data_IF_443083413307
#
_entry.id   IF_443083413307
#
_cell.length_a   1.000
_cell.length_b   1.000
_cell.length_c   1.000
_cell.angle_alpha   90.00
_cell.angle_beta   90.00
_cell.angle_gamma   90.00
#
_symmetry.space_group_name_H-M   'P 1'
#
loop_
_entity.id
_entity.type
_entity.pdbx_description
1 polymer ?
#
# COMPACT_ATOMS: atom_id res chain seq x y z
N UNK A 1 -7.15 7.07 8.68
CA UNK A 1 -7.07 6.62 9.74
C UNK A 1 -5.78 6.34 9.56
N UNK A 2 -4.89 6.58 11.06
CA UNK A 2 -3.65 6.09 10.99
C UNK A 2 -3.74 4.68 12.40
N UNK A 3 -2.42 4.08 11.86
CA UNK A 3 -2.30 2.83 12.75
C UNK A 3 -0.95 2.26 12.83
N UNK A 4 -0.35 2.26 14.11
CA UNK A 4 1.06 1.67 14.27
C UNK A 4 1.01 -0.31 14.45
N UNK A 5 -0.37 -0.48 14.18
CA UNK A 5 -0.44 -2.41 14.30
C UNK A 5 -0.62 -2.25 12.99
N UNK A 6 0.07 -3.48 12.48
CA UNK A 6 0.89 -4.24 11.10
C UNK A 6 -0.93 -4.21 10.56
N UNK A 7 -0.67 -3.72 9.45
CA UNK A 7 -1.92 -3.99 8.67
C UNK A 7 -1.89 -4.57 7.70
N UNK A 8 -2.61 -5.44 6.80
CA UNK A 8 -2.61 -6.17 5.56
C UNK A 8 -3.90 -6.56 5.20
N UNK A 9 -4.24 -5.55 3.61
CA UNK A 9 -4.84 -6.19 2.94
C UNK A 9 -5.27 -6.88 2.14
N UNK A 10 -4.23 -7.62 1.58
CA UNK A 10 -3.85 -8.97 1.42
C UNK A 10 -3.81 -10.72 2.19
N UNK A 11 -4.74 -11.69 1.74
CA UNK A 11 -4.60 -12.78 2.26
C UNK A 11 -3.69 -13.88 1.92
N UNK A 12 -2.86 -15.01 2.73
CA UNK A 12 -2.53 -15.89 2.46
C UNK A 12 -3.44 -16.92 1.04
N UNK A 13 -2.43 -17.67 0.45
CA UNK A 13 -3.03 -18.51 -0.94
C UNK A 13 -3.90 -17.50 -2.00
N UNK A 14 -3.52 -15.65 -2.02
CA UNK A 14 -4.26 -14.86 -3.35
C UNK A 14 -2.59 -14.82 -3.75
N UNK A 15 -2.46 -14.58 -4.83
CA UNK A 15 -1.21 -13.72 -5.69
C UNK A 15 -0.51 -12.59 -4.86
N UNK A 16 -1.39 -11.83 -4.90
CA UNK A 16 -0.95 -10.83 -4.19
C UNK A 16 0.01 -10.69 -2.67
N UNK A 17 -0.41 -11.56 -2.20
CA UNK A 17 0.08 -12.36 -1.04
C UNK A 17 1.62 -12.65 -1.29
N UNK A 18 1.60 -13.79 -2.44
CA UNK A 18 2.76 -14.06 -2.51
C UNK A 18 3.73 -13.55 -3.49
N UNK A 19 3.26 -12.13 -3.88
CA UNK A 19 4.13 -11.40 -4.20
C UNK A 19 4.74 -10.14 -3.81
N UNK A 20 3.67 -9.79 -2.58
CA UNK A 20 4.35 -9.29 -0.96
C UNK A 20 5.47 -10.01 -0.64
N UNK A 21 5.10 -11.47 -0.48
CA UNK A 21 6.21 -12.44 0.25
C UNK A 21 7.34 -12.72 -0.73
N UNK A 22 7.34 -12.25 -1.95
CA UNK A 22 8.54 -12.11 -2.51
C UNK A 22 9.04 -10.83 -2.92
N UNK A 23 8.78 -9.77 -2.07
CA UNK A 23 9.50 -8.74 -1.73
C UNK A 23 9.08 -7.49 -3.40
N UNK A 24 7.94 -7.93 -3.99
CA UNK A 24 7.24 -6.52 -4.21
C UNK A 24 7.39 -5.44 -3.38
N UNK A 25 7.67 -4.37 -4.11
CA UNK A 25 7.45 -3.17 -3.25
C UNK A 25 6.05 -2.42 -3.26
N UNK A 26 5.56 -2.68 -4.09
CA UNK A 26 4.48 -2.28 -4.40
C UNK A 26 3.21 -2.89 -5.01
N UNK A 27 1.78 -3.23 -5.18
CA UNK A 27 1.10 -4.08 -5.48
C UNK A 27 -0.14 -3.09 -5.43
N UNK A 28 -0.75 -3.74 -6.67
CA UNK A 28 -2.25 -3.38 -6.53
C UNK A 28 -2.96 -4.51 -6.97
N UNK A 29 -4.07 -4.26 -6.39
CA UNK A 29 -5.56 -5.83 -6.70
C UNK A 29 -6.56 -4.61 -7.25
N UNK A 30 -7.30 -5.32 -8.43
CA UNK A 30 -7.83 -4.58 -8.84
C UNK A 30 -9.26 -5.62 -9.11
N UNK A 31 -10.56 -5.11 -9.11
CA UNK A 31 -12.01 -5.90 -9.35
C UNK A 31 -12.19 -4.58 -10.17
N UNK A 32 -13.95 -5.07 -10.16
CA UNK A 32 -15.11 -4.11 -10.87
C UNK A 32 -15.42 -3.11 -10.30
N UNK A 33 -15.43 -3.61 -8.89
CA UNK A 33 -15.98 -2.82 -7.80
C UNK A 33 -14.97 -1.68 -7.01
N UNK A 34 -13.80 -1.96 -7.05
CA UNK A 34 -12.69 -1.02 -6.36
C UNK A 34 -11.49 -2.04 -6.87
N UNK A 35 -10.23 -0.71 -6.52
CA UNK A 35 -8.95 -1.09 -6.47
C UNK A 35 -8.06 -1.03 -5.00
N UNK A 36 -7.20 -1.20 -4.88
CA UNK A 36 -6.19 -0.94 -3.65
C UNK A 36 -4.87 -1.24 -3.93
N UNK A 37 -4.20 -0.30 -3.71
CA UNK A 37 -2.47 0.08 -4.30
C UNK A 37 -1.78 -0.05 -2.46
N UNK A 38 -1.19 -1.07 -2.25
CA UNK A 38 -0.18 -1.22 -1.33
C UNK A 38 1.15 -0.76 -1.52
N UNK A 39 1.93 0.04 -0.14
CA UNK A 39 3.56 0.08 -0.88
C UNK A 39 3.89 -0.35 0.54
N UNK A 40 4.96 -1.28 0.44
CA UNK A 40 6.10 -1.56 1.37
C UNK A 40 6.53 -0.33 1.99
N UNK A 41 6.63 0.26 3.49
CA UNK A 41 7.92 1.28 3.17
C UNK A 41 9.12 0.64 3.77
N UNK A 42 9.74 1.21 3.45
CA UNK A 42 11.82 1.00 4.20
C UNK A 42 11.69 0.88 5.79
N UNK A 43 12.00 0.12 6.47
CA UNK A 43 12.17 -0.25 7.93
C UNK A 43 12.24 1.49 8.21
N UNK A 44 13.27 2.49 8.29
CA UNK A 44 13.82 3.63 9.45
C UNK A 44 13.04 4.54 9.74
N UNK A 45 11.80 4.37 9.32
CA UNK A 45 10.85 5.60 10.30
C UNK A 45 9.16 5.49 9.34
N UNK A 46 8.08 5.66 10.60
CA UNK A 46 6.80 5.56 9.96
C UNK A 46 6.97 6.90 9.35
N UNK A 47 5.91 7.04 8.15
CA UNK A 47 6.02 8.27 7.36
C UNK A 47 4.80 8.99 7.98
N UNK A 48 5.30 10.26 7.99
CA UNK A 48 4.24 11.61 8.78
C UNK A 48 3.04 11.48 7.61
N UNK A 49 1.97 11.69 7.95
CA UNK A 49 0.71 12.34 7.44
C UNK A 49 0.79 12.83 6.50
N UNK A 50 1.51 14.31 6.17
CA UNK A 50 1.89 14.82 4.87
C UNK A 50 2.67 14.57 4.04
N UNK A 51 3.54 13.64 4.34
CA UNK A 51 4.02 12.83 3.15
C UNK A 51 3.63 11.50 2.60
N UNK A 52 2.61 10.66 3.33
CA UNK A 52 1.66 9.99 3.07
C UNK A 52 0.86 10.88 1.76
N UNK A 53 -0.15 11.81 1.78
CA UNK A 53 -0.94 12.60 1.72
C UNK A 53 -0.14 12.74 0.25
N UNK A 54 0.80 13.76 0.05
CA UNK A 54 1.82 14.16 -1.30
C UNK A 54 2.04 13.13 -1.98
N UNK A 55 1.80 11.72 -1.50
CA UNK A 55 2.26 10.25 -1.97
C UNK A 55 1.35 10.07 -3.46
N UNK A 56 -0.43 10.63 -3.13
CA UNK A 56 -1.35 10.77 -3.86
C UNK A 56 -1.91 12.00 -4.60
N UNK A 57 -1.51 13.11 -4.13
CA UNK A 57 -2.48 14.42 -4.20
C UNK A 57 -1.51 14.99 -5.35
N UNK A 58 -0.31 14.89 -5.49
CA UNK A 58 0.35 15.32 -6.70
C UNK A 58 0.52 14.70 -7.96
N UNK A 59 -0.29 13.64 -7.99
CA UNK A 59 -0.50 12.92 -9.33
C UNK A 59 -1.84 13.45 -9.86
N UNK A 60 -2.56 14.42 -9.02
CA UNK A 60 -4.20 15.18 -9.88
C UNK A 60 -3.87 16.52 -9.79
N UNK A 61 -3.03 17.50 -11.32
CA UNK A 61 -3.31 18.48 -11.43
C UNK A 61 -4.17 18.25 -12.44
N UNK A 62 -5.58 18.45 -12.07
CA UNK A 62 -6.67 19.37 -12.76
C UNK A 62 -6.29 20.63 -13.65
#
# INVERSE_FOLDING_TARGET
>A
KHTHHKMDVDKPGKDSYMLRKAGARQKMVASSARWALMTENMPAQMPSLAWLAGQWIHRCSI
#
